data_IF_675880453862
#
_entry.id   IF_675880453862
#
_cell.length_a   1.000
_cell.length_b   1.000
_cell.length_c   1.000
_cell.angle_alpha   90.00
_cell.angle_beta   90.00
_cell.angle_gamma   90.00
#
_symmetry.space_group_name_H-M   'P 1'
#
loop_
_entity.id
_entity.type
_entity.pdbx_description
1 polymer ?
#
# COMPACT_ATOMS: atom_id res chain seq x y z
N UNK A 1 -86.41 -16.45 -6.99
CA UNK A 1 -85.21 -15.81 -8.11
C UNK A 1 -84.26 -15.59 -7.47
N UNK A 2 -83.11 -15.45 -7.44
CA UNK A 2 -82.00 -14.94 -7.44
C UNK A 2 -81.60 -14.02 -6.32
N UNK A 3 -81.45 -13.75 -5.17
CA UNK A 3 -80.07 -14.08 -4.35
C UNK A 3 -79.07 -12.64 -5.07
N UNK A 4 -78.87 -12.33 -4.00
CA UNK A 4 -77.52 -11.10 -4.37
C UNK A 4 -76.70 -11.38 -3.12
N UNK A 5 -75.92 -11.83 -2.66
CA UNK A 5 -75.13 -11.64 -1.68
C UNK A 5 -74.25 -11.10 -1.83
N UNK A 6 -74.24 -9.19 -0.65
CA UNK A 6 -72.90 -8.80 -0.98
C UNK A 6 -71.84 -9.15 0.03
N UNK A 7 -71.27 -9.71 -0.76
CA UNK A 7 -69.38 -10.06 -0.65
C UNK A 7 -68.65 -8.55 0.09
N UNK A 8 -68.17 -8.49 1.17
CA UNK A 8 -66.99 -7.69 1.75
C UNK A 8 -66.04 -8.03 1.48
N UNK A 9 -64.98 -7.47 0.72
CA UNK A 9 -63.77 -7.41 0.12
C UNK A 9 -62.90 -6.77 1.28
N UNK A 10 -62.53 -7.76 2.48
CA UNK A 10 -61.64 -6.72 2.92
C UNK A 10 -60.26 -6.29 2.08
N UNK A 11 -59.92 -5.58 1.87
CA UNK A 11 -58.56 -5.49 1.58
C UNK A 11 -58.10 -5.06 2.74
N UNK A 12 -56.89 -6.46 2.49
CA UNK A 12 -55.45 -6.34 3.48
C UNK A 12 -54.13 -5.93 2.21
N UNK A 13 -54.12 -4.59 3.16
CA UNK A 13 -52.79 -3.74 2.85
C UNK A 13 -51.87 -4.56 3.10
N UNK A 14 -51.00 -5.65 2.69
CA UNK A 14 -49.90 -6.03 3.27
C UNK A 14 -48.46 -5.10 3.44
N UNK A 15 -48.18 -4.27 4.20
CA UNK A 15 -46.99 -3.37 4.92
C UNK A 15 -45.86 -4.16 4.31
N UNK A 16 -45.38 -3.68 3.19
CA UNK A 16 -44.43 -4.23 2.71
C UNK A 16 -42.74 -3.39 3.51
N UNK A 17 -42.24 -4.03 4.67
CA UNK A 17 -41.45 -3.36 5.06
C UNK A 17 -40.25 -2.37 4.64
N UNK A 18 -40.20 -1.08 4.68
CA UNK A 18 -39.12 -0.48 3.70
C UNK A 18 -37.85 -1.17 4.55
N UNK A 19 -37.16 -1.53 3.60
CA UNK A 19 -35.79 -1.99 3.56
C UNK A 19 -34.86 -0.48 4.30
N UNK A 20 -34.83 -0.14 5.47
CA UNK A 20 -34.06 1.01 5.65
C UNK A 20 -32.44 1.10 5.82
N UNK A 21 -32.36 1.72 4.69
CA UNK A 21 -30.61 1.47 4.03
C UNK A 21 -30.04 2.17 4.96
N UNK A 22 -29.18 1.51 5.75
CA UNK A 22 -28.23 1.53 6.72
C UNK A 22 -27.27 3.00 6.16
N UNK A 23 -27.28 3.94 6.84
CA UNK A 23 -26.97 5.27 6.44
C UNK A 23 -25.11 4.44 6.25
N UNK A 24 -24.80 5.22 5.02
CA UNK A 24 -23.33 4.58 4.42
C UNK A 24 -22.56 5.61 5.62
N UNK A 25 -21.54 4.81 6.36
CA UNK A 25 -20.75 5.45 7.39
C UNK A 25 -19.72 6.35 6.11
N UNK A 26 -19.19 7.60 6.21
CA UNK A 26 -19.01 8.33 6.15
C UNK A 26 -17.75 7.81 6.16
N UNK A 27 -17.05 7.74 5.16
CA UNK A 27 -15.51 7.43 5.03
C UNK A 27 -14.65 8.08 4.67
N UNK A 28 -14.02 7.62 6.16
CA UNK A 28 -12.47 9.07 6.18
C UNK A 28 -11.33 9.14 5.52
N UNK A 29 -11.87 9.52 4.56
CA UNK A 29 -10.69 10.05 3.71
C UNK A 29 -9.64 11.34 4.13
N UNK A 30 -8.33 10.22 3.68
CA UNK A 30 -7.39 10.96 4.37
C UNK A 30 -6.91 12.20 3.13
N UNK A 31 -6.45 13.53 4.01
CA UNK A 31 -5.68 14.58 3.46
C UNK A 31 -4.61 14.46 2.63
N UNK A 32 -4.68 15.21 1.33
CA UNK A 32 -3.97 14.98 0.47
C UNK A 32 -2.78 16.14 0.60
N UNK A 33 -1.73 16.33 0.24
CA UNK A 33 -0.81 17.07 0.27
C UNK A 33 0.57 16.72 -0.97
N UNK A 34 1.24 17.67 -2.12
CA UNK A 34 1.61 17.66 -3.21
C UNK A 34 3.37 18.52 -2.63
N UNK A 35 3.35 18.43 -1.46
CA UNK A 35 4.72 18.90 -1.17
C UNK A 35 5.77 18.47 -1.53
N UNK A 36 5.61 16.68 -1.40
CA UNK A 36 6.97 16.01 -1.96
C UNK A 36 6.95 15.38 -3.52
N UNK A 37 5.99 16.50 -4.22
CA UNK A 37 6.73 16.44 -5.79
C UNK A 37 8.18 16.54 -6.28
N UNK A 38 7.94 15.42 -6.87
CA UNK A 38 9.80 15.70 -7.55
C UNK A 38 9.90 17.15 -8.47
N UNK A 39 11.29 17.13 -8.69
CA UNK A 39 11.27 18.33 -9.48
C UNK A 39 11.50 17.31 -11.07
N UNK A 40 10.78 18.10 -11.83
CA UNK A 40 10.76 17.89 -13.54
C UNK A 40 12.19 17.39 -13.86
N UNK A 41 12.23 16.36 -14.82
CA UNK A 41 13.61 16.15 -15.71
C UNK A 41 13.74 17.56 -16.34
N UNK A 42 14.74 18.06 -16.89
CA UNK A 42 15.54 18.98 -17.59
C UNK A 42 14.94 19.10 -19.14
N UNK A 43 14.36 20.12 -19.19
CA UNK A 43 13.08 20.24 -20.86
C UNK A 43 11.69 19.91 -20.40
N UNK A 44 11.03 19.02 -19.76
CA UNK A 44 10.13 18.61 -19.16
C UNK A 44 9.04 20.06 -19.40
N UNK A 45 8.09 19.80 -20.46
CA UNK A 45 7.19 20.91 -20.23
C UNK A 45 6.04 20.25 -19.29
N UNK A 46 5.61 21.04 -18.05
CA UNK A 46 4.66 20.92 -17.10
C UNK A 46 3.29 20.73 -17.35
N UNK A 47 3.47 21.41 -18.37
CA UNK A 47 1.44 21.00 -19.34
C UNK A 47 1.05 19.29 -19.50
N UNK A 48 2.18 18.35 -19.49
CA UNK A 48 2.13 17.22 -19.64
C UNK A 48 2.65 16.01 -18.59
N UNK A 49 2.61 16.92 -17.23
CA UNK A 49 3.25 16.05 -16.11
C UNK A 49 2.16 16.09 -15.24
N UNK A 50 1.86 14.95 -14.62
CA UNK A 50 1.17 15.18 -12.80
C UNK A 50 2.13 14.75 -12.03
N UNK A 51 1.68 15.07 -10.60
CA UNK A 51 2.14 14.99 -9.79
C UNK A 51 0.67 14.28 -8.99
N UNK A 52 1.27 12.76 -8.62
CA UNK A 52 0.73 11.61 -8.09
C UNK A 52 1.10 11.64 -6.55
N UNK A 53 -0.24 11.40 -6.22
CA UNK A 53 0.16 11.11 -4.44
C UNK A 53 -0.68 9.77 -3.75
N UNK A 54 0.36 8.71 -3.32
CA UNK A 54 -0.64 7.50 -3.24
C UNK A 54 -0.90 7.58 -1.40
N UNK A 55 -1.29 7.36 -0.91
CA UNK A 55 -1.98 7.12 0.93
C UNK A 55 -2.34 5.80 1.20
N UNK A 56 -1.66 4.91 1.08
CA UNK A 56 -1.68 3.59 1.77
C UNK A 56 -1.97 3.45 3.39
N UNK A 57 -3.28 3.65 3.91
CA UNK A 57 -3.76 3.28 5.31
C UNK A 57 -4.50 1.91 5.51
N UNK A 58 -4.45 0.81 4.96
CA UNK A 58 -4.90 -0.04 5.29
C UNK A 58 -4.24 -1.10 4.86
N UNK A 59 -4.51 -2.55 4.81
CA UNK A 59 -4.23 -3.93 4.80
C UNK A 59 -3.31 -4.40 5.49
N UNK A 60 -2.44 -5.15 3.99
CA UNK A 60 -1.64 -6.26 5.06
C UNK A 60 -0.20 -6.48 4.70
N UNK A 61 0.76 -6.72 4.88
CA UNK A 61 2.21 -6.74 4.57
C UNK A 61 3.11 -7.87 5.22
N UNK A 62 2.75 -9.02 4.81
CA UNK A 62 3.94 -10.00 6.07
C UNK A 62 4.87 -10.03 4.91
N UNK A 63 5.97 -10.40 5.57
CA UNK A 63 7.20 -10.92 5.61
C UNK A 63 8.06 -11.78 6.16
N UNK A 64 8.43 -12.87 5.23
CA UNK A 64 8.45 -14.20 6.38
C UNK A 64 7.42 -14.44 7.53
N UNK A 65 7.82 -14.23 8.44
CA UNK A 65 7.20 -14.73 10.08
C UNK A 65 6.56 -13.10 10.16
N UNK A 66 7.16 -12.26 9.75
CA UNK A 66 6.65 -11.17 10.40
C UNK A 66 4.93 -10.65 9.86
N UNK A 67 3.87 -10.78 10.31
CA UNK A 67 2.55 -10.57 10.03
C UNK A 67 2.57 -9.09 10.90
N UNK A 68 2.55 -8.21 9.39
CA UNK A 68 1.79 -6.97 9.74
C UNK A 68 0.76 -6.53 9.21
N UNK A 69 -0.47 -5.69 10.13
CA UNK A 69 -1.35 -5.01 9.71
C UNK A 69 -1.08 -3.66 9.59
N UNK A 70 -1.87 -3.14 8.45
CA UNK A 70 -0.93 -1.55 7.85
C UNK A 70 -1.56 -0.66 9.15
N UNK A 71 -1.17 -0.08 9.95
CA UNK A 71 -1.87 0.80 10.91
C UNK A 71 -1.51 2.29 11.33
N UNK A 72 -0.32 2.17 10.58
CA UNK A 72 -0.12 3.88 10.28
C UNK A 72 0.31 3.63 8.69
N UNK A 73 -0.24 5.44 8.53
CA UNK A 73 -0.37 5.78 6.85
C UNK A 73 1.14 5.96 6.16
N UNK A 74 1.30 5.22 5.33
CA UNK A 74 2.21 5.81 4.01
C UNK A 74 2.02 6.25 2.87
N UNK A 75 2.92 7.35 2.70
CA UNK A 75 2.30 8.33 1.66
C UNK A 75 3.76 8.14 0.51
N UNK A 76 3.39 7.75 -0.69
CA UNK A 76 4.32 7.85 -1.72
C UNK A 76 4.17 8.60 -2.87
N UNK A 77 4.69 9.53 -2.81
CA UNK A 77 4.60 10.77 -4.54
C UNK A 77 5.58 10.57 -5.53
N UNK A 78 5.21 10.88 -6.64
CA UNK A 78 5.76 10.34 -8.04
C UNK A 78 5.26 11.24 -8.96
N UNK A 79 6.06 11.61 -9.94
CA UNK A 79 5.68 12.70 -11.10
C UNK A 79 5.55 11.71 -12.31
N UNK A 80 4.48 11.53 -12.77
CA UNK A 80 4.57 10.49 -14.02
C UNK A 80 3.84 11.82 -15.36
N UNK A 81 4.89 11.50 -16.39
CA UNK A 81 4.59 12.66 -17.81
C UNK A 81 5.33 11.60 -18.81
N UNK A 82 5.51 13.00 -20.12
CA UNK A 82 5.93 12.04 -21.21
C UNK A 82 7.76 12.91 -20.78
N UNK A 83 8.28 11.69 -21.67
CA UNK A 83 9.89 12.46 -21.24
C UNK A 83 9.94 13.52 -23.03
N UNK A 84 10.62 14.47 -23.05
CA UNK A 84 10.83 15.53 -23.99
C UNK A 84 11.10 14.92 -25.25
N UNK A 85 12.38 13.53 -24.97
CA UNK A 85 13.17 13.66 -26.18
C UNK A 85 12.30 12.38 -26.77
N UNK A 86 12.12 11.32 -26.28
CA UNK A 86 12.09 9.83 -26.66
C UNK A 86 10.05 10.05 -26.52
N UNK A 87 9.32 11.01 -26.19
CA UNK A 87 8.05 11.28 -26.07
C UNK A 87 7.44 9.57 -25.21
N UNK A 88 7.94 8.81 -24.69
CA UNK A 88 7.25 7.61 -23.79
C UNK A 88 7.13 8.45 -22.53
N UNK A 89 6.13 7.52 -22.09
CA UNK A 89 5.85 7.80 -20.47
C UNK A 89 6.99 7.71 -19.35
N UNK A 90 7.24 8.46 -18.69
CA UNK A 90 8.37 8.35 -17.79
C UNK A 90 7.57 8.30 -16.23
N UNK A 91 7.90 7.72 -15.40
CA UNK A 91 7.86 8.17 -14.00
C UNK A 91 9.02 8.47 -12.94
N UNK A 92 9.19 9.61 -12.38
CA UNK A 92 9.92 10.27 -11.89
C UNK A 92 9.64 9.92 -10.29
N UNK A 93 10.23 9.07 -9.02
CA UNK A 93 10.12 9.04 -7.63
C UNK A 93 10.32 10.59 -7.03
N UNK A 94 9.48 10.65 -6.75
CA UNK A 94 9.73 11.88 -5.43
C UNK A 94 9.90 11.25 -3.69
N UNK A 95 9.17 10.54 -3.25
CA UNK A 95 9.54 10.74 -2.08
C UNK A 95 8.38 9.43 -1.29
N UNK A 96 9.08 8.50 -0.27
CA UNK A 96 8.72 7.45 0.57
C UNK A 96 8.53 8.44 1.73
N UNK A 97 7.00 8.34 2.42
CA UNK A 97 7.29 8.69 3.60
C UNK A 97 6.30 7.63 4.48
N UNK A 98 6.97 6.95 5.60
CA UNK A 98 6.19 5.55 6.60
C UNK A 98 6.81 5.79 7.94
N UNK A 99 5.43 5.38 8.61
CA UNK A 99 6.40 5.82 10.14
C UNK A 99 6.75 4.13 10.53
N UNK A 100 7.67 4.25 11.49
CA UNK A 100 7.72 2.57 11.67
C UNK A 100 6.59 2.41 12.31
N UNK A 101 6.46 1.15 12.50
CA UNK A 101 5.15 0.21 12.48
C UNK A 101 5.47 -1.11 13.72
N UNK A 102 4.94 -1.22 15.03
CA UNK A 102 5.79 -1.92 16.11
C UNK A 102 5.08 -3.56 15.04
N UNK A 103 6.25 -4.74 15.04
CA UNK A 103 6.14 -5.89 14.52
C UNK A 103 6.19 -6.90 15.60
N UNK A 104 6.47 -6.73 16.67
CA UNK A 104 6.67 -7.64 17.99
C UNK A 104 6.26 -6.13 18.83
N UNK A 105 5.55 -6.91 19.99
CA UNK A 105 5.49 -5.74 20.86
C UNK A 105 6.28 -6.19 22.40
N UNK A 106 6.81 -5.17 23.11
CA UNK A 106 7.57 -5.35 23.91
C UNK A 106 7.25 -6.70 25.09
N UNK A 107 8.18 -7.73 25.81
CA UNK A 107 7.88 -8.73 26.25
C UNK A 107 7.11 -8.13 27.61
N UNK A 108 7.79 -6.97 28.13
CA UNK A 108 6.78 -6.44 29.32
C UNK A 108 5.58 -5.37 28.78
N UNK A 109 5.26 -4.97 27.39
CA UNK A 109 4.24 -4.14 26.90
C UNK A 109 5.30 -2.89 26.31
N UNK A 110 6.90 -2.68 27.11
CA UNK A 110 7.76 -2.04 26.50
C UNK A 110 7.87 -1.53 25.16
N UNK A 111 7.63 -0.13 24.68
CA UNK A 111 7.89 0.21 23.30
C UNK A 111 9.46 0.63 23.06
N UNK A 112 10.04 0.08 24.03
CA UNK A 112 11.76 0.69 23.60
C UNK A 112 13.12 -0.39 23.92
N UNK A 113 13.27 -0.95 25.00
CA UNK A 113 13.49 -2.01 25.44
C UNK A 113 13.93 -3.09 24.27
N UNK A 114 12.49 -3.69 24.22
CA UNK A 114 12.49 -4.81 23.53
C UNK A 114 11.45 -5.31 22.77
N UNK A 115 10.30 -3.90 22.63
CA UNK A 115 9.95 -3.85 21.06
C UNK A 115 10.47 -4.36 19.71
N UNK A 116 10.20 -4.44 19.02
CA UNK A 116 10.62 -4.16 17.64
C UNK A 116 9.56 -3.60 16.51
N UNK A 117 10.50 -2.64 15.82
CA UNK A 117 9.54 -2.06 14.77
C UNK A 117 10.30 -2.07 13.13
N UNK A 118 9.15 -2.24 12.47
CA UNK A 118 9.64 -2.15 11.20
C UNK A 118 9.42 -0.67 10.07
N UNK A 119 10.58 0.05 9.34
CA UNK A 119 9.75 0.73 8.90
C UNK A 119 10.47 0.71 7.51
N UNK A 120 9.44 0.54 6.11
CA UNK A 120 9.65 0.62 4.92
C UNK A 120 10.69 1.53 3.80
N UNK A 121 11.97 1.47 3.70
CA UNK A 121 12.66 2.20 3.27
C UNK A 121 12.68 2.50 1.61
N UNK A 122 12.81 3.19 0.28
CA UNK A 122 12.71 3.20 -0.50
C UNK A 122 14.19 2.52 -1.06
N UNK A 123 14.38 1.80 -2.27
CA UNK A 123 16.02 1.04 -2.33
C UNK A 123 16.34 1.44 -3.66
N UNK A 124 15.29 2.25 -4.44
CA UNK A 124 16.51 3.07 -5.46
C UNK A 124 15.18 2.72 -6.66
N UNK A 125 14.16 1.94 -6.87
CA UNK A 125 13.79 1.93 -7.92
C UNK A 125 11.81 2.02 -7.43
N UNK A 126 11.47 2.85 -8.19
CA UNK A 126 9.50 2.45 -8.71
C UNK A 126 9.48 2.98 -9.79
N UNK A 127 8.08 2.47 -10.49
CA UNK A 127 7.45 2.86 -11.88
C UNK A 127 6.22 2.09 -11.73
N UNK A 128 5.48 2.86 -12.64
CA UNK A 128 4.13 2.58 -12.83
C UNK A 128 4.11 2.15 -14.40
N UNK A 129 4.24 0.69 -14.82
CA UNK A 129 4.24 -0.08 -15.95
C UNK A 129 2.35 -0.06 -16.88
N UNK A 130 2.02 0.53 -17.76
CA UNK A 130 1.29 0.30 -18.56
C UNK A 130 0.15 -0.89 -17.86
N UNK A 131 -0.60 -0.91 -17.49
CA UNK A 131 -1.56 -2.25 -16.83
C UNK A 131 -2.03 -1.95 -15.24
N UNK A 132 -2.23 -1.07 -15.26
CA UNK A 132 -1.85 -0.81 -13.37
C UNK A 132 -1.11 -1.47 -12.76
N UNK A 133 0.23 -1.93 -13.30
CA UNK A 133 1.10 -2.14 -12.11
C UNK A 133 2.33 -1.34 -11.51
N UNK A 134 2.10 -1.12 -10.25
CA UNK A 134 3.30 -0.40 -9.52
C UNK A 134 4.39 -1.63 -8.97
N UNK A 135 5.85 -1.02 -9.68
CA UNK A 135 6.84 -1.77 -9.47
C UNK A 135 7.67 -1.02 -8.25
N UNK A 136 8.09 -1.58 -7.06
CA UNK A 136 8.72 -0.89 -6.60
C UNK A 136 9.96 -1.62 -5.63
N UNK A 137 10.90 -1.38 -5.77
CA UNK A 137 12.18 -1.63 -4.60
C UNK A 137 12.39 -0.97 -3.11
N UNK A 138 12.25 -1.90 -2.21
CA UNK A 138 12.13 -1.67 -0.78
C UNK A 138 13.28 -2.32 -0.15
N UNK A 139 13.96 -1.84 1.31
CA UNK A 139 14.50 -2.37 2.12
C UNK A 139 13.61 -2.12 3.57
N UNK A 140 13.68 -2.97 4.70
CA UNK A 140 13.06 -2.84 5.74
C UNK A 140 13.95 -2.24 6.96
N UNK A 141 13.88 -0.86 7.27
CA UNK A 141 14.69 -0.87 8.19
C UNK A 141 13.95 -1.98 9.97
N UNK A 142 14.72 -2.98 10.45
CA UNK A 142 14.62 -3.39 11.84
C UNK A 142 15.22 -2.67 13.01
N UNK A 143 13.94 -1.65 13.89
CA UNK A 143 14.68 -0.95 15.15
C UNK A 143 14.25 -1.84 16.08
N UNK A 144 15.38 -1.79 16.96
CA UNK A 144 15.62 -2.20 18.28
C UNK A 144 16.69 -2.11 18.77
N UNK A 145 17.04 -1.53 19.89
CA UNK A 145 18.25 -0.67 20.42
C UNK A 145 19.41 -1.86 20.49
N UNK A 146 19.35 -3.13 20.49
CA UNK A 146 20.42 -4.10 20.92
C UNK A 146 20.81 -4.26 18.98
N UNK A 147 20.17 -4.03 17.73
CA UNK A 147 20.14 -4.23 17.13
C UNK A 147 21.07 -2.73 15.94
N UNK A 148 21.30 -1.79 16.53
CA UNK A 148 21.95 -0.85 16.12
C UNK A 148 20.73 0.15 14.79
N UNK A 149 21.36 0.90 14.57
CA UNK A 149 20.71 1.69 13.52
C UNK A 149 20.92 0.98 12.19
N UNK A 150 21.67 0.47 11.90
CA UNK A 150 21.86 -0.03 10.62
C UNK A 150 21.17 -1.35 9.94
N UNK A 151 20.48 -1.95 11.23
CA UNK A 151 19.96 -3.51 10.60
C UNK A 151 18.77 -3.35 9.70
N UNK A 152 18.65 -3.80 8.91
CA UNK A 152 17.67 -4.02 7.35
C UNK A 152 17.60 -5.58 7.07
N UNK A 153 16.19 -5.60 6.46
CA UNK A 153 15.67 -7.06 5.54
C UNK A 153 16.20 -6.33 4.37
N UNK A 154 17.39 -6.59 3.88
CA UNK A 154 17.62 -6.61 2.36
C UNK A 154 18.32 -5.15 1.90
N UNK A 155 18.95 -4.80 1.51
CA UNK A 155 19.36 -3.04 0.68
C UNK A 155 19.71 -2.96 -0.50
N UNK A 156 20.10 -1.72 -0.75
CA UNK A 156 19.67 -1.18 -2.14
C UNK A 156 20.54 -1.73 -3.12
N UNK A 157 21.12 -2.64 -3.03
CA UNK A 157 21.89 -4.29 -4.18
C UNK A 157 20.72 -4.92 -4.05
N UNK A 158 20.61 -5.53 -2.90
CA UNK A 158 19.48 -6.77 -2.86
C UNK A 158 18.22 -6.21 -2.17
N UNK A 159 17.11 -5.20 -3.01
CA UNK A 159 15.95 -5.15 -2.11
C UNK A 159 14.88 -6.32 -2.18
N UNK A 160 13.95 -6.04 -1.67
CA UNK A 160 12.54 -6.79 -1.38
C UNK A 160 11.73 -5.92 -2.38
N UNK A 161 11.72 -6.71 -3.93
CA UNK A 161 11.08 -6.07 -5.58
C UNK A 161 9.24 -6.19 -5.14
N UNK A 162 8.73 -5.41 -4.68
CA UNK A 162 7.22 -5.89 -4.80
C UNK A 162 6.68 -5.43 -6.66
N UNK A 163 5.50 -6.08 -7.04
CA UNK A 163 5.03 -5.92 -8.05
C UNK A 163 3.67 -6.21 -7.60
N UNK A 164 3.70 -4.93 -7.22
CA UNK A 164 1.70 -4.55 -7.16
C UNK A 164 0.90 -4.50 -7.92
N UNK A 165 0.04 -5.09 -7.99
CA UNK A 165 -1.50 -5.34 -8.94
C UNK A 165 -2.90 -5.23 -8.77
N UNK A 166 -4.03 -4.75 -9.72
CA UNK A 166 -5.17 -4.22 -9.37
C UNK A 166 -5.75 -5.65 -9.89
N UNK A 167 -4.89 -6.52 -10.33
CA UNK A 167 -5.83 -7.88 -10.67
C UNK A 167 -5.48 -9.23 -10.20
N UNK A 168 -5.49 -10.31 -10.32
CA UNK A 168 -5.25 -11.77 -9.48
C UNK A 168 -3.59 -12.05 -9.60
N UNK A 169 -3.42 -12.11 -8.76
CA UNK A 169 -2.06 -12.83 -8.63
C UNK A 169 -1.67 -14.19 -9.02
N UNK A 170 -0.45 -14.52 -9.19
CA UNK A 170 -0.45 -16.05 -9.86
C UNK A 170 1.04 -16.41 -8.72
N UNK A 171 1.05 -16.42 -7.33
CA UNK A 171 2.38 -16.79 -6.99
C UNK A 171 2.74 -18.11 -6.29
N UNK A 172 4.02 -18.64 -6.60
CA UNK A 172 4.28 -19.87 -6.03
C UNK A 172 3.70 -20.25 -4.61
N UNK A 173 3.37 -21.46 -4.04
CA UNK A 173 3.05 -22.32 -2.78
C UNK A 173 4.15 -21.68 -2.46
N UNK A 174 3.15 -21.20 -0.87
CA UNK A 174 2.31 -21.97 -0.16
C UNK A 174 1.39 -20.99 -0.79
N UNK A 175 1.40 -19.68 -1.25
CA UNK A 175 0.28 -18.63 -1.32
C UNK A 175 -0.04 -19.11 -2.30
N UNK A 176 -1.46 -18.67 -2.30
CA UNK A 176 -2.78 -18.49 -3.08
C UNK A 176 -2.76 -17.35 -3.80
N UNK A 177 -3.28 -17.74 -4.93
CA UNK A 177 -3.34 -16.52 -5.56
C UNK A 177 -4.91 -15.67 -5.02
N UNK A 178 -4.33 -13.84 -4.94
CA UNK A 178 -4.94 -12.82 -4.53
C UNK A 178 -5.65 -11.94 -5.92
N UNK A 179 -6.31 -10.94 -5.36
CA UNK A 179 -7.18 -10.13 -6.03
C UNK A 179 -6.92 -8.89 -5.85
N UNK A 180 -6.80 -7.76 -6.36
CA UNK A 180 -6.33 -6.10 -5.75
C UNK A 180 -8.29 -6.25 -6.12
N UNK A 181 -8.57 -5.04 -5.98
CA UNK A 181 -9.75 -4.06 -6.15
C UNK A 181 -9.53 -2.83 -6.56
N UNK A 182 -9.78 -2.83 -8.29
CA UNK A 182 -10.22 -1.61 -9.21
C UNK A 182 -10.93 -0.28 -8.35
N UNK A 183 -10.19 0.70 -9.17
CA UNK A 183 -10.22 1.90 -8.68
C UNK A 183 -11.76 2.50 -8.59
N UNK A 184 -11.79 2.98 -7.49
CA UNK A 184 -13.50 3.68 -7.75
C UNK A 184 -13.26 5.36 -7.18
N UNK A 185 -13.86 5.96 -7.90
CA UNK A 185 -13.66 7.61 -7.37
C UNK A 185 -14.65 7.49 -6.02
N UNK A 186 -14.25 8.06 -4.87
CA UNK A 186 -14.62 8.65 -3.87
C UNK A 186 -14.92 10.09 -3.32
N UNK A 187 -14.00 11.01 -4.64
CA UNK A 187 -14.31 12.11 -4.33
C UNK A 187 -14.26 12.75 -5.52
N UNK A 188 -14.72 13.63 -6.40
CA UNK A 188 -14.46 14.83 -7.51
C UNK A 188 -13.56 15.80 -7.59
N UNK A 189 -13.71 16.42 -6.18
CA UNK A 189 -12.82 17.54 -6.34
C UNK A 189 -12.31 17.74 -4.47
N UNK A 190 -11.33 17.61 -4.59
CA UNK A 190 -10.18 16.98 -5.51
C UNK A 190 -10.54 15.38 -5.99
N UNK A 191 -10.33 15.09 -7.03
CA UNK A 191 -10.29 13.77 -7.84
C UNK A 191 -9.52 12.94 -6.80
N UNK A 192 -10.80 11.91 -6.21
CA UNK A 192 -9.48 10.67 -5.40
C UNK A 192 -10.46 9.59 -5.48
N UNK A 193 -9.47 8.66 -5.70
CA UNK A 193 -9.25 7.10 -6.10
C UNK A 193 -8.99 6.03 -4.94
N UNK A 194 -9.82 5.48 -4.54
CA UNK A 194 -9.60 4.18 -3.39
C UNK A 194 -9.59 3.01 -4.17
N UNK A 195 -8.38 2.18 -3.97
CA UNK A 195 -8.56 0.79 -4.81
C UNK A 195 -7.74 0.07 -3.69
N UNK A 196 -7.47 -1.46 -4.34
CA UNK A 196 -6.54 -2.45 -3.43
C UNK A 196 -5.95 -2.72 -4.63
N UNK A 197 -4.39 -2.45 -4.28
CA UNK A 197 -3.27 -3.11 -4.81
C UNK A 197 -2.54 -4.67 -4.06
N UNK A 198 -2.21 -5.49 -5.06
CA UNK A 198 -1.57 -6.62 -3.78
C UNK A 198 -0.50 -6.76 -4.96
N UNK A 199 0.43 -7.99 -4.20
CA UNK A 199 1.30 -8.53 -4.70
C UNK A 199 1.36 -9.89 -3.56
N UNK A 200 1.66 -10.93 -4.20
CA UNK A 200 2.48 -12.11 -2.93
C UNK A 200 3.36 -13.44 -3.61
N UNK A 201 3.98 -12.87 -4.77
CA UNK A 201 4.70 -13.51 -5.44
C UNK A 201 6.18 -13.32 -5.24
N UNK A 202 6.47 -12.19 -4.39
CA UNK A 202 7.85 -11.67 -3.82
C UNK A 202 9.06 -12.43 -3.27
N UNK A 203 9.91 -11.93 -2.83
CA UNK A 203 10.92 -12.64 -2.25
C UNK A 203 11.36 -11.30 -1.19
N UNK A 204 11.73 -11.96 0.13
CA UNK A 204 12.30 -11.02 1.05
C UNK A 204 13.92 -11.66 1.53
N UNK A 205 14.97 -10.34 1.27
CA UNK A 205 16.43 -10.48 1.59
C UNK A 205 16.83 -10.99 3.23
N UNK A 206 17.15 -11.53 3.48
CA UNK A 206 17.66 -11.68 4.57
C UNK A 206 18.19 -10.37 5.30
N UNK A 207 18.02 -10.31 6.40
CA UNK A 207 18.73 -9.29 7.13
C UNK A 207 20.27 -9.19 7.29
N UNK A 208 20.65 -7.84 7.19
CA UNK A 208 22.12 -7.30 6.80
C UNK A 208 22.50 -6.42 7.56
N UNK A 209 23.57 -6.10 8.21
CA UNK A 209 24.31 -4.72 9.03
C UNK A 209 23.00 -4.78 10.59
N UNK A 210 23.08 -5.58 11.12
CA UNK A 210 22.37 -5.91 12.76
C UNK A 210 23.49 -5.43 13.33
N UNK A 211 23.35 -5.28 14.76
CA UNK A 211 24.44 -5.17 15.49
C UNK A 211 26.06 -4.10 15.01
N UNK A 212 26.95 -4.99 15.47
CA UNK A 212 28.83 -4.84 15.16
C UNK A 212 28.69 -4.95 13.95
N UNK A 213 27.62 -5.89 13.26
CA UNK A 213 28.37 -6.20 11.83
C UNK A 213 29.36 -7.87 11.75
N UNK A 214 29.15 -8.31 13.04
CA UNK A 214 29.97 -9.93 12.79
C UNK A 214 29.19 -11.11 12.47
N UNK A 215 28.06 -10.45 11.64
CA UNK A 215 26.98 -11.71 11.09
C UNK A 215 26.10 -12.21 12.08
N UNK A 216 26.26 -12.46 13.62
CA UNK A 216 25.76 -13.07 15.01
C UNK A 216 23.76 -12.40 14.97
N UNK A 217 24.17 -11.33 14.46
CA UNK A 217 22.48 -10.76 15.12
C UNK A 217 21.94 -10.75 13.52
N UNK A 218 22.41 -10.63 12.40
CA UNK A 218 21.67 -10.99 11.13
C UNK A 218 20.95 -12.38 11.49
N UNK A 219 21.68 -13.17 11.80
CA UNK A 219 21.20 -15.08 11.72
C UNK A 219 20.13 -14.71 12.95
N UNK A 220 20.28 -14.08 14.51
CA UNK A 220 18.72 -13.98 15.16
C UNK A 220 17.71 -13.33 14.57
N UNK A 221 17.77 -12.00 13.84
CA UNK A 221 17.04 -11.22 12.90
C UNK A 221 16.27 -12.52 11.77
N UNK A 222 17.08 -12.65 11.49
CA UNK A 222 16.75 -13.80 10.35
C UNK A 222 16.03 -14.91 10.94
N UNK A 223 16.34 -15.85 12.01
CA UNK A 223 15.41 -16.89 12.77
C UNK A 223 14.13 -16.39 13.11
N UNK A 224 14.17 -15.00 13.93
CA UNK A 224 13.04 -14.45 13.78
C UNK A 224 11.65 -14.47 13.15
N UNK A 225 12.17 -13.41 11.98
CA UNK A 225 11.63 -12.68 10.70
C UNK A 225 11.29 -14.20 10.05
N UNK A 226 12.06 -15.35 10.13
CA UNK A 226 11.66 -16.35 8.89
C UNK A 226 12.34 -15.45 7.50
N UNK A 227 13.71 -15.27 7.37
CA UNK A 227 14.27 -14.39 6.34
C UNK A 227 15.69 -15.05 6.10
N UNK A 228 16.04 -15.08 5.11
CA UNK A 228 15.24 -15.30 3.34
C UNK A 228 14.29 -15.84 3.16
N UNK A 229 13.16 -15.30 3.16
CA UNK A 229 11.50 -15.28 2.56
C UNK A 229 11.94 -15.96 1.00
N UNK A 230 11.68 -17.16 0.44
CA UNK A 230 11.51 -17.24 -0.82
C UNK A 230 9.77 -16.51 -1.31
N UNK A 231 9.41 -16.37 -2.65
CA UNK A 231 8.39 -15.87 -3.31
C UNK A 231 7.54 -17.22 -3.13
N UNK A 232 6.05 -16.55 -2.65
CA UNK A 232 5.33 -17.76 -2.26
C UNK A 232 5.21 -17.61 -0.60
N UNK A 233 5.35 -16.53 0.12
CA UNK A 233 5.70 -16.93 1.48
C UNK A 233 5.70 -15.27 2.06
N UNK A 234 5.16 -14.18 1.30
CA UNK A 234 5.09 -13.04 1.33
C UNK A 234 4.01 -12.68 0.90
N UNK A 235 3.44 -11.37 1.71
CA UNK A 235 1.86 -11.16 1.06
C UNK A 235 1.82 -9.69 1.06
N UNK A 236 1.69 -8.78 0.27
CA UNK A 236 1.61 -7.26 0.26
C UNK A 236 -0.24 -6.85 -0.18
N UNK A 237 -0.90 -6.25 0.71
CA UNK A 237 -2.19 -5.80 0.32
C UNK A 237 -2.12 -4.73 0.96
N UNK A 238 -2.61 -3.73 -0.06
CA UNK A 238 -2.35 -1.93 0.21
C UNK A 238 -3.52 -1.75 -0.05
N UNK A 239 -4.12 -1.23 0.64
CA UNK A 239 -5.57 -0.50 0.84
C UNK A 239 -5.18 1.24 0.67
N UNK A 240 -5.50 1.71 -0.63
CA UNK A 240 -5.17 2.86 -0.63
C UNK A 240 -5.79 3.78 -1.22
N UNK A 241 -5.79 4.98 -1.47
CA UNK A 241 -6.08 6.54 -1.41
C UNK A 241 -5.54 6.90 -2.56
N UNK A 242 -5.47 7.44 -3.75
CA UNK A 242 -4.64 8.01 -5.03
C UNK A 242 -5.49 9.47 -5.40
N UNK A 243 -4.55 10.31 -5.36
CA UNK A 243 -5.14 11.63 -6.05
C UNK A 243 -3.66 12.16 -7.01
N UNK A 244 -4.23 13.13 -7.66
CA UNK A 244 -3.12 13.56 -8.57
C UNK A 244 -3.53 15.32 -8.63
N UNK A 245 -2.55 15.85 -9.07
CA UNK A 245 -2.34 17.25 -9.37
C UNK A 245 -1.41 17.73 -10.91
N UNK A 246 -1.74 18.77 -12.06
CA UNK A 246 -0.65 18.53 -12.59
C UNK A 246 0.16 19.81 -12.32
N UNK A 247 1.18 19.58 -12.88
CA UNK A 247 2.44 20.71 -12.68
C UNK A 247 2.25 22.26 -12.65
N UNK A 248 1.71 22.65 -13.66
CA UNK A 248 1.04 23.84 -13.53
C UNK A 248 -0.07 24.53 -12.45
N UNK A 249 -0.16 23.45 -11.46
CA UNK A 249 -1.29 23.65 -10.80
C UNK A 249 -0.63 23.40 -9.62
N UNK A 250 1.36 23.20 -9.36
CA UNK A 250 1.70 23.24 -8.01
C UNK A 250 2.17 24.11 -8.31
N UNK A 251 3.32 24.78 -9.18
CA UNK A 251 4.11 25.59 -9.55
C UNK A 251 3.54 26.98 -10.40
N UNK A 252 3.49 28.18 -9.80
CA UNK A 252 3.13 29.27 -10.58
C UNK A 252 3.62 29.41 -11.20
#
# INVERSE_FOLDING_TARGET
MKRAKAALAALLMLATPAAMASPAQAEDIPAFDFADCPDLPDRADPRFWTCNVIIVNGGKFVLGKFDQVINKQMKITYATGLDPDTRKQVTVFGRLRAERMTVRKGIFGDPILTAVYAEPQYAGSFDVVPGPIWKMALKVRIINPVLGHNCRLGSDRNPLRLNLILGTTNPPPPNTPISGVKPVLVSTNPPIQKATIVDNAFAVPGAESCGLGLGLLNAVVNSQAGTPAAAGRNTAIFQQYGSFKKYTDIVP
#
